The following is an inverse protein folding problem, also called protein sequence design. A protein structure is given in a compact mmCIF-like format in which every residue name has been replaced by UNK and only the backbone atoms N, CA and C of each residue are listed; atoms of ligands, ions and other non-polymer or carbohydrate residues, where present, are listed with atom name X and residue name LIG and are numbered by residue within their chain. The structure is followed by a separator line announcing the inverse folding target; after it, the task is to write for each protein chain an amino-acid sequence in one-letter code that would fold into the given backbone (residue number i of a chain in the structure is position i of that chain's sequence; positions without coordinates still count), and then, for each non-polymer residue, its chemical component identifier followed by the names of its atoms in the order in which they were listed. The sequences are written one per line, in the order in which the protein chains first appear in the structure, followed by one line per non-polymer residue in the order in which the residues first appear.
data_IF_749670913649
#
_entry.id   IF_749670913649
#
_cell.length_a   1.000
_cell.length_b   1.000
_cell.length_c   1.000
_cell.angle_alpha   90.00
_cell.angle_beta   90.00
_cell.angle_gamma   90.00
#
_symmetry.space_group_name_H-M   'P 1'
#
loop_
_entity.id
_entity.type
_entity.pdbx_description
1 polymer ?
#
# COMPACT_ATOMS: atom_id res chain seq x y z
N UNK A 1 -18.46 -31.76 20.51
CA UNK A 1 -17.69 -31.21 19.02
C UNK A 1 -17.07 -29.80 18.98
N UNK A 2 -16.89 -28.88 20.09
CA UNK A 2 -16.34 -27.83 19.93
C UNK A 2 -14.53 -27.41 20.55
N UNK A 3 -14.20 -28.34 20.89
CA UNK A 3 -12.86 -28.32 21.26
C UNK A 3 -11.97 -29.29 20.29
N UNK A 4 -12.00 -29.77 19.50
CA UNK A 4 -11.47 -30.27 17.95
C UNK A 4 -11.55 -29.09 17.23
N UNK A 5 -12.40 -28.21 16.87
CA UNK A 5 -12.40 -27.07 16.35
C UNK A 5 -11.20 -25.94 16.80
N UNK A 6 -11.52 -25.47 17.85
CA UNK A 6 -11.07 -24.19 18.46
C UNK A 6 -9.66 -25.10 18.50
N UNK A 7 -9.02 -26.29 18.60
CA UNK A 7 -7.50 -26.73 18.23
C UNK A 7 -7.05 -26.40 16.92
N UNK A 8 -7.86 -26.70 16.67
CA UNK A 8 -7.69 -26.81 14.76
C UNK A 8 -7.07 -25.40 14.61
N UNK A 9 -8.22 -24.34 15.04
CA UNK A 9 -8.29 -23.05 14.43
C UNK A 9 -6.98 -22.27 14.91
N UNK A 10 -6.06 -22.60 16.62
CA UNK A 10 -5.29 -22.59 16.87
C UNK A 10 -3.65 -22.92 16.38
N UNK A 11 -4.11 -24.28 15.76
CA UNK A 11 -2.70 -24.71 15.09
C UNK A 11 -2.60 -23.77 13.66
N UNK A 12 -3.70 -23.54 13.08
CA UNK A 12 -3.58 -22.97 11.93
C UNK A 12 -3.40 -21.55 12.06
N UNK A 13 -3.43 -20.77 12.77
CA UNK A 13 -3.31 -19.32 13.14
C UNK A 13 -1.43 -19.44 13.64
N UNK A 14 -1.20 -20.16 14.54
CA UNK A 14 0.28 -20.52 14.90
C UNK A 14 0.93 -20.90 13.62
N UNK A 15 0.72 -21.86 12.67
CA UNK A 15 1.48 -22.26 11.16
C UNK A 15 1.47 -20.28 10.58
N UNK A 16 0.86 -20.02 10.32
CA UNK A 16 0.21 -18.41 10.15
C UNK A 16 1.38 -17.72 10.17
N UNK A 17 1.22 -17.88 11.48
CA UNK A 17 2.42 -16.68 12.02
C UNK A 17 3.76 -17.23 11.82
N UNK A 18 3.93 -18.42 12.04
CA UNK A 18 5.47 -18.77 11.66
C UNK A 18 5.43 -18.39 10.52
N UNK A 19 4.92 -18.67 9.33
CA UNK A 19 5.63 -18.08 7.75
C UNK A 19 5.59 -16.75 7.59
N UNK A 20 4.86 -16.10 8.16
CA UNK A 20 5.11 -14.62 8.19
C UNK A 20 6.68 -14.25 8.34
N UNK A 21 6.75 -15.07 9.95
CA UNK A 21 7.87 -14.68 10.87
C UNK A 21 9.24 -14.82 9.54
N UNK A 22 9.21 -16.17 9.15
CA UNK A 22 10.62 -16.59 8.32
C UNK A 22 10.34 -16.23 7.31
N UNK A 23 9.30 -15.76 6.65
CA UNK A 23 9.45 -14.80 5.34
C UNK A 23 10.10 -13.43 5.57
N UNK A 24 9.72 -12.65 6.55
CA UNK A 24 10.10 -11.52 7.15
C UNK A 24 11.73 -11.49 7.72
N UNK A 25 11.95 -12.75 8.09
CA UNK A 25 13.55 -12.62 8.35
C UNK A 25 14.22 -12.88 6.82
N UNK A 26 13.72 -13.58 5.90
CA UNK A 26 14.38 -13.96 4.86
C UNK A 26 14.45 -12.19 4.04
N UNK A 27 13.81 -11.54 3.98
CA UNK A 27 13.56 -10.35 3.37
C UNK A 27 14.37 -9.30 4.13
N UNK A 28 14.69 -9.70 5.15
CA UNK A 28 15.29 -8.55 5.60
C UNK A 28 17.38 -8.33 5.04
N UNK A 29 17.41 -9.89 4.83
CA UNK A 29 19.03 -10.01 4.09
C UNK A 29 18.52 -9.52 2.27
N UNK A 30 19.01 -8.33 2.30
CA UNK A 30 19.16 -7.51 1.43
C UNK A 30 19.30 -8.54 0.30
N UNK A 31 18.06 -8.28 -0.98
CA UNK A 31 17.94 -9.09 -2.36
C UNK A 31 19.26 -8.38 -3.41
N UNK A 32 19.90 -8.04 -3.04
CA UNK A 32 20.33 -6.63 -4.06
C UNK A 32 22.07 -7.06 -4.71
N UNK A 33 22.24 -8.43 -4.96
CA UNK A 33 23.12 -8.78 -5.38
C UNK A 33 23.47 -10.53 -6.30
N UNK A 34 22.18 -10.93 -6.81
CA UNK A 34 22.24 -11.77 -7.98
C UNK A 34 22.39 -10.82 -9.59
N UNK A 35 23.42 -10.67 -9.82
CA UNK A 35 23.99 -10.00 -11.31
C UNK A 35 23.26 -11.04 -12.17
N UNK A 36 22.19 -9.98 -13.18
CA UNK A 36 21.79 -11.01 -14.21
C UNK A 36 20.85 -11.78 -14.17
N UNK A 37 19.77 -11.90 -12.70
CA UNK A 37 18.63 -12.69 -12.69
C UNK A 37 17.30 -11.68 -12.96
N UNK A 38 17.30 -10.61 -13.14
CA UNK A 38 16.50 -9.55 -13.77
C UNK A 38 16.63 -8.70 -14.91
N UNK A 39 15.65 -8.82 -16.04
CA UNK A 39 15.60 -7.85 -16.91
C UNK A 39 16.15 -6.33 -16.55
N UNK A 40 16.98 -5.84 -17.32
CA UNK A 40 16.80 -4.63 -17.24
C UNK A 40 15.45 -3.89 -17.29
N UNK A 41 15.14 -3.15 -16.23
CA UNK A 41 13.47 -2.51 -15.97
C UNK A 41 12.57 -3.67 -14.80
N UNK A 42 13.31 -4.33 -14.15
CA UNK A 42 12.24 -5.13 -13.12
C UNK A 42 13.48 -4.99 -11.79
N UNK A 43 13.74 -3.74 -11.61
CA UNK A 43 14.23 -3.05 -10.04
C UNK A 43 13.48 -4.09 -9.10
N UNK A 44 12.79 -4.52 -8.16
CA UNK A 44 12.40 -4.93 -7.14
C UNK A 44 11.85 -3.41 -6.50
N UNK A 45 11.04 -2.42 -7.13
CA UNK A 45 10.76 -1.40 -6.47
C UNK A 45 10.10 -1.63 -5.14
N UNK A 46 10.97 -0.82 -4.00
CA UNK A 46 10.29 -1.02 -2.54
C UNK A 46 9.24 -0.28 -2.53
N UNK A 47 8.57 -1.69 -2.54
CA UNK A 47 6.97 -1.02 -2.31
C UNK A 47 6.40 -0.65 -0.61
N UNK A 48 7.32 -0.83 0.46
CA UNK A 48 7.60 -0.75 1.36
C UNK A 48 7.77 0.99 1.33
N UNK A 49 8.60 1.59 0.87
CA UNK A 49 8.79 2.92 0.70
C UNK A 49 7.63 3.62 -0.19
N UNK A 50 6.87 2.63 -1.28
CA UNK A 50 5.93 3.75 -2.08
C UNK A 50 4.82 3.69 -1.19
N UNK A 51 4.44 2.76 0.11
CA UNK A 51 3.09 3.02 0.83
C UNK A 51 4.13 4.16 1.93
N UNK A 52 5.04 4.03 2.37
CA UNK A 52 5.52 4.86 3.47
C UNK A 52 4.92 5.81 3.83
N UNK A 53 5.19 6.69 2.43
CA UNK A 53 4.90 8.17 2.51
C UNK A 53 3.46 8.37 2.92
N UNK A 54 2.56 7.52 2.94
CA UNK A 54 0.86 7.64 2.98
C UNK A 54 0.47 7.23 4.56
N UNK A 55 1.44 6.75 5.05
CA UNK A 55 1.47 6.24 6.80
C UNK A 55 2.28 7.36 7.43
N UNK A 56 2.64 8.34 6.80
CA UNK A 56 2.58 9.60 7.13
C UNK A 56 1.52 10.16 7.78
N UNK A 57 0.61 10.53 6.88
CA UNK A 57 -0.92 11.25 7.31
C UNK A 57 -1.73 9.83 7.99
N UNK A 58 -1.81 9.92 9.24
CA UNK A 58 -3.20 8.89 9.67
C UNK A 58 -4.33 9.12 8.95
N UNK A 59 -5.05 7.73 8.30
CA UNK A 59 -5.86 7.51 8.10
C UNK A 59 -6.21 7.69 6.42
N UNK A 60 -4.73 7.86 6.11
CA UNK A 60 -4.40 8.39 3.82
C UNK A 60 -4.72 6.85 3.73
N UNK A 61 -4.17 6.12 4.17
CA UNK A 61 -3.82 4.32 3.40
C UNK A 61 -5.39 3.96 3.85
N UNK A 62 -6.33 4.41 4.76
CA UNK A 62 -7.68 3.81 4.97
C UNK A 62 -8.75 4.47 3.82
N UNK A 63 -8.36 5.63 3.96
CA UNK A 63 -9.52 6.56 2.41
C UNK A 63 -9.06 6.43 1.58
N UNK A 64 -7.82 5.50 1.07
CA UNK A 64 -7.68 5.92 -0.34
C UNK A 64 -7.76 4.09 -0.41
N UNK A 65 -8.16 3.15 0.07
CA UNK A 65 -8.32 1.37 0.19
C UNK A 65 -9.93 1.72 0.12
N UNK A 66 -10.78 2.84 1.08
CA UNK A 66 -12.17 2.78 0.82
C UNK A 66 -12.48 3.48 -0.46
N UNK A 67 -11.84 4.81 -0.95
CA UNK A 67 -12.30 5.15 -2.15
C UNK A 67 -11.83 4.21 -3.66
N UNK A 68 -10.65 3.38 -3.06
CA UNK A 68 -10.66 1.80 -3.82
C UNK A 68 -11.24 1.00 -4.82
N UNK A 69 -12.19 0.41 -3.02
CA UNK A 69 -13.69 -0.41 -2.98
C UNK A 69 -15.06 0.21 -3.41
N UNK A 70 -15.11 1.35 -2.85
CA UNK A 70 -16.41 2.30 -3.42
C UNK A 70 -16.82 2.82 -4.48
N UNK A 71 -15.27 3.44 -5.10
CA UNK A 71 -15.34 4.56 -6.24
C UNK A 71 -15.39 5.97 -5.94
N UNK A 72 -15.76 6.04 -4.87
CA UNK A 72 -15.95 7.41 -3.50
C UNK A 72 -14.80 8.44 -3.42
N UNK A 73 -14.32 9.31 -3.43
CA UNK A 73 -13.17 10.08 -2.78
C UNK A 73 -13.58 11.32 -1.35
N UNK A 74 -14.80 11.00 -1.09
CA UNK A 74 -15.46 11.83 -0.28
C UNK A 74 -14.29 12.07 0.52
N UNK A 75 -13.69 11.33 1.26
CA UNK A 75 -13.08 10.34 2.65
C UNK A 75 -11.46 10.35 2.10
N UNK A 76 -11.16 11.53 1.15
CA UNK A 76 -9.70 11.45 1.06
C UNK A 76 -9.84 13.24 1.47
N UNK A 77 -8.70 13.13 2.62
CA UNK A 77 -8.26 14.75 2.94
C UNK A 77 -7.32 15.48 2.21
N UNK A 78 -7.38 17.03 1.82
CA UNK A 78 -6.71 17.31 1.48
C UNK A 78 -4.83 16.79 1.61
N UNK A 79 -4.58 16.96 2.91
CA UNK A 79 -3.32 16.38 3.73
C UNK A 79 -2.80 14.97 2.86
N UNK A 80 -3.58 13.86 2.66
CA UNK A 80 -3.59 12.81 2.27
C UNK A 80 -3.24 13.26 0.69
N UNK A 81 -3.73 13.70 -0.46
CA UNK A 81 -4.06 14.32 -1.29
C UNK A 81 -2.65 15.21 -1.69
N UNK A 82 -2.07 15.80 -1.21
CA UNK A 82 -0.48 16.43 -0.46
C UNK A 82 0.20 15.17 -1.12
N UNK A 83 0.38 14.20 0.07
CA UNK A 83 1.48 13.20 -0.11
C UNK A 83 1.00 12.01 -1.32
N UNK A 84 0.16 12.21 -1.49
CA UNK A 84 -0.54 10.79 -3.27
C UNK A 84 -0.11 11.74 -4.09
N UNK A 85 -0.57 12.75 -4.61
CA UNK A 85 0.16 13.72 -5.75
C UNK A 85 2.01 12.98 -5.36
N UNK A 86 2.62 13.56 -4.58
CA UNK A 86 4.54 13.35 -4.37
C UNK A 86 4.49 12.18 -4.53
N UNK A 87 3.77 10.78 -4.74
CA UNK A 87 4.62 9.49 -5.25
C UNK A 87 4.81 9.36 -6.27
N UNK A 88 5.95 8.73 -6.52
CA UNK A 88 6.95 8.63 -7.74
C UNK A 88 5.93 7.59 -8.63
N UNK A 89 5.83 7.75 -10.17
CA UNK A 89 4.88 7.24 -10.91
C UNK A 89 5.18 5.62 -10.85
N UNK A 90 6.56 5.83 -10.50
CA UNK A 90 7.10 3.86 -10.79
C UNK A 90 5.88 3.45 -9.96
N UNK A 91 5.53 3.27 -8.46
CA UNK A 91 4.95 2.89 -7.53
C UNK A 91 3.21 2.51 -8.06
N UNK A 92 2.77 3.29 -8.97
CA UNK A 92 1.76 2.83 -9.07
C UNK A 92 1.33 1.68 -9.77
N UNK A 93 1.91 1.18 -10.57
CA UNK A 93 1.60 -0.08 -11.11
C UNK A 93 2.06 -1.30 -10.20
N UNK A 94 2.26 -1.15 -8.84
CA UNK A 94 2.83 -1.96 -8.09
C UNK A 94 1.44 -2.11 -6.58
N UNK A 95 1.24 -0.69 -6.84
CA UNK A 95 0.28 -0.78 -5.49
C UNK A 95 -1.50 -0.63 -5.95
N UNK A 96 -1.33 -0.44 -6.96
CA UNK A 96 -2.81 -0.43 -7.98
C UNK A 96 -2.61 -1.50 -9.38
N UNK A 97 -2.54 -3.08 -9.02
CA UNK A 97 -1.93 -3.92 -10.13
C UNK A 97 -3.47 -4.43 -11.20
N UNK A 98 -4.36 -4.07 -10.27
CA UNK A 98 -5.83 -4.69 -10.64
C UNK A 98 -6.63 -3.50 -11.31
N UNK A 99 -5.84 -2.32 -10.84
CA UNK A 99 -7.32 -1.00 -11.71
C UNK A 99 -6.00 0.11 -11.65
N UNK A 100 -4.84 -0.20 -13.27
CA UNK A 100 -4.41 1.10 -13.39
C UNK A 100 -5.59 2.64 -13.50
N UNK A 101 -6.41 2.65 -13.84
CA UNK A 101 -7.07 3.87 -14.04
C UNK A 101 -7.43 4.36 -12.58
N UNK A 102 -7.31 3.75 -11.47
CA UNK A 102 -7.47 4.35 -9.74
C UNK A 102 -6.08 5.55 -10.06
N UNK A 103 -5.53 5.16 -10.12
CA UNK A 103 -3.95 6.39 -9.39
C UNK A 103 -4.76 7.75 -10.25
N UNK A 104 -4.72 7.79 -11.70
CA UNK A 104 -5.09 8.51 -11.95
C UNK A 104 -7.03 9.74 -11.90
N UNK A 105 -7.70 8.92 -11.23
CA UNK A 105 -8.82 9.12 -10.77
C UNK A 105 -8.77 9.87 -9.93
N UNK A 106 -8.21 9.14 -8.74
CA UNK A 106 -7.78 9.95 -7.30
C UNK A 106 -6.55 10.94 -7.57
N UNK A 107 -5.74 10.71 -8.58
CA UNK A 107 -4.89 12.18 -8.48
C UNK A 107 -6.28 13.43 -9.41
N UNK A 108 -7.09 12.83 -10.20
CA UNK A 108 -8.07 14.35 -10.79
C UNK A 108 -8.72 14.87 -9.61
N UNK A 109 -9.05 13.93 -8.57
CA UNK A 109 -10.18 14.14 -7.86
C UNK A 109 -9.27 14.83 -6.43
N UNK A 110 -8.16 14.87 -6.28
CA UNK A 110 -6.79 15.47 -5.32
C UNK A 110 -6.66 16.86 -6.02
N UNK A 111 -6.90 17.07 -7.99
CA UNK A 111 -6.49 18.61 -7.80
C UNK A 111 -7.57 19.47 -7.44
N UNK A 112 -8.49 18.64 -7.51
CA UNK A 112 -9.59 19.37 -7.25
C UNK A 112 -9.74 20.27 -5.41
N UNK A 113 -9.35 18.97 -4.69
CA UNK A 113 -9.15 19.48 -3.42
C UNK A 113 -8.05 20.25 -2.91
N UNK A 114 -6.78 20.12 -3.48
CA UNK A 114 -5.65 20.76 -2.68
C UNK A 114 -6.02 22.27 -3.12
N UNK A 115 -6.30 22.88 -4.29
CA UNK A 115 -6.66 24.14 -4.69
C UNK A 115 -7.70 24.73 -3.79
N UNK A 116 -8.46 24.28 -2.87
CA UNK A 116 -9.63 24.51 -2.08
C UNK A 116 -9.42 24.21 -0.74
N UNK A 117 -8.37 23.96 -0.54
CA UNK A 117 -7.95 23.96 0.83
C UNK A 117 -7.24 25.16 1.71
N UNK A 118 -7.73 25.73 2.49
CA UNK A 118 -7.56 26.83 3.36
C UNK A 118 -6.26 26.80 3.95
N UNK A 119 -5.23 27.41 4.16
CA UNK A 119 -3.57 27.25 4.91
C UNK A 119 -4.72 27.61 6.40
N UNK A 120 -5.03 26.22 7.13
CA UNK A 120 -5.30 26.74 8.25
C UNK A 120 -4.43 27.24 9.07
N UNK A 121 -4.08 28.45 9.68
CA UNK A 121 -2.77 29.19 10.71
C UNK A 121 -3.00 28.33 12.47
#
# INVERSE_FOLDING_TARGET
MGSKAVVSVYLIISLCAAIFVTSGVAQMQNPQAIPGLFPPGLVPIDLVKCWSSLFTVEGCVMAISNSFFSGKFENVEATCCKVFSTLDANCWPHMFPLNPFFPPLLKDNCARIIPNSPAHN
#
